data_IF_228412449773
#
_entry.id   IF_228412449773
#
_cell.length_a   1.000
_cell.length_b   1.000
_cell.length_c   1.000
_cell.angle_alpha   90.00
_cell.angle_beta   90.00
_cell.angle_gamma   90.00
#
_symmetry.space_group_name_H-M   'P 1'
#
loop_
_entity.id
_entity.type
_entity.pdbx_description
1 polymer ?
#
# COMPACT_ATOMS: atom_id res chain seq x y z
N UNK A 1 -20.82 -3.82 4.99
CA UNK A 1 -20.92 -2.71 3.99
C UNK A 1 -20.85 -3.84 2.51
N UNK A 2 -19.31 -3.91 2.13
CA UNK A 2 -19.16 -4.95 0.99
C UNK A 2 -19.11 -6.27 0.76
N UNK A 3 -18.55 -6.40 1.99
CA UNK A 3 -18.61 -8.33 2.10
C UNK A 3 -19.62 -8.95 2.35
N UNK A 4 -20.48 -8.37 3.16
CA UNK A 4 -22.01 -8.85 3.51
C UNK A 4 -22.83 -8.83 2.20
N UNK A 5 -22.86 -7.50 1.15
CA UNK A 5 -23.62 -7.84 0.14
C UNK A 5 -23.17 -9.06 -0.97
N UNK A 6 -22.09 -8.66 -1.45
CA UNK A 6 -21.24 -9.70 -2.61
C UNK A 6 -21.51 -10.82 -2.00
N UNK A 7 -20.87 -11.08 -0.73
CA UNK A 7 -20.42 -12.44 0.06
C UNK A 7 -19.02 -13.07 -0.11
N UNK A 8 -18.30 -12.29 -0.76
CA UNK A 8 -16.69 -12.42 -1.29
C UNK A 8 -16.39 -11.33 -1.75
N UNK A 9 -14.77 -11.82 -1.62
CA UNK A 9 -13.84 -9.99 -2.39
C UNK A 9 -12.78 -11.26 -3.09
N UNK A 10 -12.48 -10.93 -4.45
CA UNK A 10 -11.96 -11.87 -5.17
C UNK A 10 -10.33 -11.06 -5.48
N UNK A 11 -10.79 -9.77 -5.65
CA UNK A 11 -9.47 -8.47 -6.01
C UNK A 11 -9.16 -7.27 -4.99
N UNK A 12 -8.09 -7.03 -4.40
CA UNK A 12 -8.40 -5.50 -4.05
C UNK A 12 -7.08 -5.28 -4.57
N UNK A 13 -7.63 -4.17 -5.26
CA UNK A 13 -5.98 -2.74 -5.99
C UNK A 13 -6.16 -1.70 -5.28
N UNK A 14 -5.11 -1.53 -4.67
CA UNK A 14 -4.22 -0.29 -3.88
C UNK A 14 -3.98 0.54 -4.99
N UNK A 15 -4.84 1.65 -5.17
CA UNK A 15 -4.02 2.53 -6.32
C UNK A 15 -4.56 4.00 -5.95
N UNK A 16 -4.87 4.22 -4.55
CA UNK A 16 -4.60 5.42 -4.15
C UNK A 16 -3.11 5.84 -3.81
N UNK A 17 -2.61 7.28 -4.34
CA UNK A 17 -1.24 8.32 -3.87
C UNK A 17 -1.20 9.00 -4.51
N UNK A 18 -0.31 9.74 -3.91
CA UNK A 18 0.01 11.14 -4.55
C UNK A 18 1.27 11.90 -4.37
N UNK A 19 2.01 11.95 -4.73
CA UNK A 19 3.64 12.89 -4.45
C UNK A 19 3.54 14.42 -4.23
N UNK A 20 3.74 14.70 -3.12
CA UNK A 20 4.44 16.13 -2.54
C UNK A 20 6.10 16.00 -2.61
N UNK A 21 6.13 16.82 -3.44
CA UNK A 21 7.93 17.29 -4.00
C UNK A 21 8.37 18.87 -3.32
N UNK A 22 9.63 18.49 -2.74
CA UNK A 22 10.80 19.73 -2.13
C UNK A 22 11.77 19.46 -1.71
N UNK A 23 12.61 20.50 -0.85
CA UNK A 23 13.25 20.30 -0.68
C UNK A 23 13.07 19.52 1.16
N UNK A 24 13.69 18.28 1.30
CA UNK A 24 13.79 17.67 2.97
C UNK A 24 13.64 19.12 3.71
N UNK A 25 14.25 19.68 4.13
CA UNK A 25 13.96 20.91 5.37
C UNK A 25 12.59 21.76 4.64
N UNK A 26 12.31 21.89 3.08
CA UNK A 26 11.33 22.47 3.38
C UNK A 26 9.89 22.12 3.04
N UNK A 27 9.36 21.19 3.40
CA UNK A 27 8.69 20.34 3.65
C UNK A 27 7.92 20.00 5.15
N UNK A 28 6.83 20.47 5.31
CA UNK A 28 6.39 20.54 6.65
C UNK A 28 5.97 19.39 6.83
N UNK A 29 5.88 18.78 8.25
CA UNK A 29 6.32 17.49 8.42
C UNK A 29 4.97 16.79 8.64
N UNK A 30 3.49 17.65 8.54
CA UNK A 30 2.41 17.12 7.85
C UNK A 30 1.96 16.71 6.91
N UNK A 31 2.85 17.36 6.19
CA UNK A 31 2.63 17.19 4.41
C UNK A 31 3.53 15.65 4.26
N UNK A 32 4.52 15.66 4.92
CA UNK A 32 5.49 14.26 4.87
C UNK A 32 4.46 13.55 5.67
N UNK A 33 4.13 13.28 6.57
CA UNK A 33 2.88 12.44 7.66
C UNK A 33 2.17 12.12 5.90
N UNK A 34 1.00 13.39 5.84
CA UNK A 34 0.11 12.53 5.20
C UNK A 34 0.16 11.90 3.55
N UNK A 35 1.36 12.15 3.72
CA UNK A 35 2.00 11.14 2.37
C UNK A 35 1.64 9.95 2.74
N UNK A 36 2.49 9.51 4.22
CA UNK A 36 2.33 8.24 4.24
C UNK A 36 1.28 7.60 4.93
N UNK A 37 0.49 8.25 5.54
CA UNK A 37 -0.74 8.24 5.67
C UNK A 37 -1.78 7.83 4.40
N UNK A 38 -1.69 8.11 3.03
CA UNK A 38 -2.54 7.95 1.64
C UNK A 38 -1.42 6.54 1.19
N UNK A 39 -0.45 6.90 1.02
CA UNK A 39 0.21 5.77 0.03
C UNK A 39 0.63 4.70 0.96
N UNK A 40 0.54 4.51 2.32
CA UNK A 40 1.02 3.44 2.91
C UNK A 40 -0.04 2.82 3.90
N UNK A 41 -0.45 3.86 5.03
CA UNK A 41 -1.47 3.49 5.86
C UNK A 41 -2.86 3.04 5.48
N UNK A 42 -3.41 4.16 4.30
CA UNK A 42 -4.78 3.94 4.08
C UNK A 42 -4.65 2.48 3.51
N UNK A 43 -3.30 1.70 2.32
CA UNK A 43 -3.62 0.56 1.39
C UNK A 43 -3.77 -0.49 2.84
N UNK A 44 -2.42 -0.23 3.78
CA UNK A 44 -2.67 -0.94 4.82
C UNK A 44 -3.47 -1.65 5.50
N UNK A 45 -4.77 -0.84 5.45
CA UNK A 45 -5.57 -0.97 6.63
C UNK A 45 -6.90 -1.64 5.88
N UNK A 46 -6.87 -1.17 4.24
CA UNK A 46 -7.60 -2.17 3.52
C UNK A 46 -7.04 -3.53 3.47
N UNK A 47 -5.76 -4.08 3.42
CA UNK A 47 -5.49 -5.16 3.35
C UNK A 47 -5.27 -5.80 4.85
N UNK A 48 -5.02 -5.12 5.89
CA UNK A 48 -5.70 -6.03 7.41
C UNK A 48 -7.38 -6.36 7.31
N UNK A 49 -8.37 -5.42 6.14
CA UNK A 49 -9.78 -5.68 6.20
C UNK A 49 -9.79 -7.15 5.15
N UNK A 50 -9.31 -6.82 4.58
CA UNK A 50 -9.76 -8.29 3.64
C UNK A 50 -8.94 -9.67 3.53
N UNK A 51 -7.68 -9.60 4.01
CA UNK A 51 -6.77 -10.90 4.64
C UNK A 51 -7.44 -12.16 5.23
N UNK A 52 -8.33 -11.46 6.11
CA UNK A 52 -9.01 -12.51 7.50
C UNK A 52 -10.20 -13.29 6.00
N UNK A 53 -10.78 -12.02 4.68
CA UNK A 53 -11.70 -12.71 4.38
C UNK A 53 -11.55 -13.36 3.44
N UNK A 54 -10.28 -13.27 2.39
CA UNK A 54 -9.32 -13.93 1.36
C UNK A 54 -8.80 -15.46 1.95
N UNK A 55 -8.32 -15.47 3.36
CA UNK A 55 -7.89 -16.33 4.11
C UNK A 55 -9.10 -17.68 4.18
N UNK A 56 -9.92 -17.41 4.87
CA UNK A 56 -11.21 -18.09 5.21
C UNK A 56 -11.36 -18.77 3.30
N UNK A 57 -11.77 -18.05 1.88
CA UNK A 57 -12.16 -17.94 0.70
C UNK A 57 -10.52 -19.55 0.37
N UNK A 58 -9.45 -19.22 0.78
CA UNK A 58 -8.61 -20.09 0.12
C UNK A 58 -8.02 -19.32 -1.55
N UNK A 59 -8.32 -17.98 -1.57
CA UNK A 59 -8.05 -17.02 -2.56
C UNK A 59 -8.00 -15.72 -2.88
N UNK A 60 -7.43 -15.46 -3.56
CA UNK A 60 -7.44 -13.57 -3.26
C UNK A 60 -6.15 -13.18 -4.02
N UNK A 61 -6.51 -11.96 -4.58
CA UNK A 61 -5.48 -11.61 -5.05
C UNK A 61 -5.25 -9.60 -4.60
N UNK A 62 -3.91 -9.61 -3.93
CA UNK A 62 -4.01 -7.76 -3.61
C UNK A 62 -2.75 -7.33 -4.47
N UNK A 63 -3.49 -6.47 -5.02
CA UNK A 63 -2.71 -5.29 -6.32
C UNK A 63 -1.79 -3.80 -5.63
N UNK A 64 -0.72 -3.87 -5.40
CA UNK A 64 -0.63 -2.44 -4.60
C UNK A 64 0.03 -1.67 -5.61
N UNK A 65 -0.26 -0.85 -5.90
CA UNK A 65 -0.04 0.61 -7.22
C UNK A 65 1.50 1.17 -6.71
N UNK A 66 2.50 1.19 -6.88
CA UNK A 66 3.84 1.84 -6.26
C UNK A 66 4.23 2.59 -7.55
N UNK A 67 5.20 2.46 -7.74
CA UNK A 67 5.98 4.12 -8.84
C UNK A 67 7.28 3.65 -9.36
N UNK A 68 8.41 4.00 -10.15
CA UNK A 68 9.36 4.28 -10.08
C UNK A 68 10.35 4.51 -9.02
N UNK A 69 9.26 5.46 -8.64
CA UNK A 69 10.10 6.25 -6.81
C UNK A 69 10.55 5.13 -6.09
N UNK A 70 9.90 4.10 -5.78
CA UNK A 70 10.03 2.54 -4.80
C UNK A 70 11.28 1.76 -5.51
N UNK A 71 11.99 2.43 -5.76
CA UNK A 71 13.16 1.79 -6.78
C UNK A 71 14.37 3.03 -6.84
N UNK A 72 14.30 4.47 -7.01
CA UNK A 72 15.07 5.00 -7.30
C UNK A 72 14.25 6.41 -6.76
N UNK A 73 15.67 7.14 -6.45
CA UNK A 73 15.07 8.68 -6.01
C UNK A 73 15.64 9.32 -7.03
N UNK A 74 15.09 10.75 -6.72
CA UNK A 74 15.52 12.15 -7.31
C UNK A 74 15.71 13.31 -6.51
N UNK A 75 16.41 14.49 -6.66
CA UNK A 75 16.06 15.26 -6.23
C UNK A 75 14.89 15.87 -5.86
N UNK A 76 14.55 16.34 -4.71
CA UNK A 76 13.65 17.07 -4.00
C UNK A 76 12.14 15.97 -3.57
N UNK A 77 12.17 14.83 -4.01
CA UNK A 77 11.45 13.61 -4.17
C UNK A 77 11.62 12.79 -2.78
N UNK A 78 12.36 13.37 -1.72
CA UNK A 78 12.92 12.46 -0.64
C UNK A 78 11.51 11.92 0.14
N UNK A 79 10.53 12.15 0.41
CA UNK A 79 9.63 12.36 1.32
C UNK A 79 8.55 11.25 0.60
N UNK A 80 8.30 11.46 -0.76
CA UNK A 80 7.45 10.46 -1.82
C UNK A 80 8.04 9.39 -1.97
N UNK A 81 9.63 9.58 -2.27
CA UNK A 81 9.78 8.26 -2.48
C UNK A 81 10.26 7.00 -1.16
N UNK A 82 10.22 8.00 -0.29
CA UNK A 82 10.28 7.29 1.25
C UNK A 82 8.87 6.18 1.29
N UNK A 83 8.16 7.04 0.89
CA UNK A 83 6.84 6.26 1.28
C UNK A 83 6.25 5.18 0.39
N UNK A 84 6.91 5.20 -1.25
CA UNK A 84 6.95 3.84 -2.44
C UNK A 84 8.14 2.81 -2.07
N UNK A 85 9.05 3.34 -1.47
CA UNK A 85 9.94 2.26 -1.32
C UNK A 85 9.48 1.90 -0.12
N UNK A 86 9.22 2.18 1.04
CA UNK A 86 8.30 1.62 2.26
C UNK A 86 7.10 0.06 2.00
N UNK A 87 6.40 1.11 0.58
CA UNK A 87 5.07 0.06 -0.13
C UNK A 87 6.27 -1.05 -0.41
N UNK A 88 6.90 -0.73 -1.71
CA UNK A 88 7.79 -1.96 -1.86
C UNK A 88 8.49 -2.65 -0.70
N UNK A 89 8.86 -2.55 0.27
CA UNK A 89 8.72 -3.53 1.27
C UNK A 89 7.81 -4.13 2.06
N UNK A 90 6.22 -3.44 2.46
CA UNK A 90 5.56 -4.11 2.88
C UNK A 90 5.24 -5.00 1.64
N UNK A 91 4.87 -4.43 0.69
CA UNK A 91 4.39 -5.89 -0.30
C UNK A 91 5.22 -7.05 -0.73
N UNK A 92 6.33 -6.75 -0.82
CA UNK A 92 7.27 -8.50 -0.28
C UNK A 92 7.33 -9.06 0.98
N UNK A 93 7.26 -8.64 2.21
CA UNK A 93 6.54 -8.99 3.35
C UNK A 93 5.08 -9.80 3.86
N UNK A 94 4.23 -9.02 3.12
CA UNK A 94 2.65 -9.30 2.68
C UNK A 94 2.71 -10.90 1.42
N UNK A 95 3.26 -10.81 0.49
CA UNK A 95 3.59 -11.62 -0.17
C UNK A 95 4.02 -13.21 0.72
N UNK A 96 5.46 -12.62 1.50
CA UNK A 96 5.62 -13.97 1.86
C UNK A 96 4.57 -14.36 3.10
N UNK A 97 3.94 -13.84 3.91
CA UNK A 97 2.94 -13.72 5.00
C UNK A 97 1.49 -14.72 4.88
N UNK A 98 1.22 -14.43 3.45
CA UNK A 98 0.18 -14.84 2.69
C UNK A 98 0.23 -16.05 1.63
N UNK A 99 1.53 -16.37 1.32
CA UNK A 99 1.48 -17.12 0.10
C UNK A 99 0.73 -18.92 0.76
N UNK A 100 1.12 -18.92 2.12
CA UNK A 100 0.70 -20.34 2.43
C UNK A 100 -1.34 -20.47 2.23
N UNK A 101 -1.98 -19.46 2.40
CA UNK A 101 -3.18 -19.10 1.93
C UNK A 101 -4.28 -19.03 0.74
N UNK A 102 -2.98 -19.08 -0.08
CA UNK A 102 -3.79 -19.65 -1.70
C UNK A 102 -3.57 -17.84 -1.62
N UNK A 103 -2.96 -16.92 -1.68
CA UNK A 103 -3.50 -15.49 -1.82
C UNK A 103 -1.63 -15.11 -2.51
N UNK A 104 -2.45 -13.86 -3.12
CA UNK A 104 -1.12 -13.22 -4.31
C UNK A 104 -1.15 -12.36 -4.26
#
# INVERSE_FOLDING_TARGET
MIIENEGRIDVLINNAGYGSYGAIEDVEISEAKMQFEVNLFGLARLVQLVIPHMRKQKSGRIINVSSMGGRLTTYFGAWYHATKYALEVFSDALRMEVADFGLE
#
